data_IF_038280780720
#
_entry.id   IF_038280780720
#
_cell.length_a   1.000
_cell.length_b   1.000
_cell.length_c   1.000
_cell.angle_alpha   90.00
_cell.angle_beta   90.00
_cell.angle_gamma   90.00
#
_symmetry.space_group_name_H-M   'P 1'
#
loop_
_entity.id
_entity.type
_entity.pdbx_description
1 polymer ?
#
# COMPACT_ATOMS: atom_id res chain seq x y z
N UNK A 1 -5.78 85.32 -41.71
CA UNK A 1 -7.59 84.71 -42.43
C UNK A 1 -7.75 83.66 -42.28
N UNK A 2 -8.42 82.88 -41.35
CA UNK A 2 -9.73 82.01 -41.41
C UNK A 2 -9.33 80.67 -41.45
N UNK A 3 -9.88 79.14 -41.29
CA UNK A 3 -10.92 78.75 -39.97
C UNK A 3 -10.99 77.45 -40.08
N UNK A 4 -11.56 76.99 -38.95
CA UNK A 4 -11.83 75.41 -39.04
C UNK A 4 -11.07 74.85 -37.81
N UNK A 5 -11.58 74.44 -36.78
CA UNK A 5 -12.82 73.80 -35.79
C UNK A 5 -11.96 72.21 -36.01
N UNK A 6 -12.23 71.90 -34.51
CA UNK A 6 -12.66 70.80 -33.47
C UNK A 6 -12.98 69.56 -33.69
N UNK A 7 -13.35 68.63 -32.98
CA UNK A 7 -11.99 67.85 -32.18
C UNK A 7 -12.14 66.24 -31.98
N UNK A 8 -11.87 65.70 -30.78
CA UNK A 8 -11.96 64.54 -30.18
C UNK A 8 -11.56 63.16 -31.03
N UNK A 9 -10.90 62.52 -29.43
CA UNK A 9 -10.49 61.27 -29.42
C UNK A 9 -9.70 60.52 -28.79
N UNK A 10 -10.58 60.34 -27.69
CA UNK A 10 -10.26 59.43 -26.29
C UNK A 10 -9.35 58.38 -26.51
N UNK A 11 -8.20 58.30 -26.06
CA UNK A 11 -7.07 57.49 -25.94
C UNK A 11 -7.27 57.02 -24.86
N UNK A 12 -7.87 55.40 -24.39
CA UNK A 12 -8.19 54.44 -23.33
C UNK A 12 -6.98 54.25 -22.23
N UNK A 13 -7.08 55.02 -21.15
CA UNK A 13 -6.36 54.38 -19.99
C UNK A 13 -7.13 52.66 -19.57
N UNK A 14 -5.94 52.17 -20.02
CA UNK A 14 -6.45 50.26 -19.93
C UNK A 14 -5.08 49.52 -19.73
N UNK A 15 -4.19 49.74 -18.57
CA UNK A 15 -3.32 49.04 -18.18
C UNK A 15 -2.70 48.64 -16.78
N UNK A 16 -4.04 48.04 -16.08
CA UNK A 16 -4.26 47.48 -14.93
C UNK A 16 -5.34 46.67 -14.55
N UNK A 17 -4.21 44.70 -14.73
CA UNK A 17 -5.45 44.07 -14.28
C UNK A 17 -4.32 42.70 -14.84
N UNK A 18 -3.02 42.28 -14.49
CA UNK A 18 -2.46 41.20 -14.75
C UNK A 18 -1.78 40.79 -13.46
N UNK A 19 -2.39 40.75 -12.47
CA UNK A 19 -1.64 40.03 -11.27
C UNK A 19 -1.79 38.49 -11.09
N UNK A 20 -1.10 37.83 -12.32
CA UNK A 20 -1.57 36.11 -11.93
C UNK A 20 -1.73 35.88 -10.29
N UNK A 21 -2.75 35.30 -10.42
CA UNK A 21 -3.03 34.24 -9.54
C UNK A 21 -2.29 33.26 -9.55
N UNK A 22 -1.49 32.92 -9.13
CA UNK A 22 -0.59 31.66 -9.10
C UNK A 22 -1.22 31.04 -8.05
N UNK A 23 -2.42 30.19 -8.74
CA UNK A 23 -2.73 28.97 -7.60
C UNK A 23 -1.40 28.38 -7.67
N UNK A 24 -0.86 28.29 -6.29
CA UNK A 24 0.16 26.69 -6.04
C UNK A 24 -0.51 25.13 -5.91
N UNK A 25 -0.96 24.92 -6.73
CA UNK A 25 -1.21 23.40 -7.37
C UNK A 25 -0.69 22.80 -6.42
N UNK A 26 -0.97 22.70 -5.21
CA UNK A 26 -0.13 21.75 -4.24
C UNK A 26 -0.96 20.24 -4.47
N UNK A 27 0.09 19.47 -4.95
CA UNK A 27 -0.70 18.16 -5.77
C UNK A 27 -0.85 17.56 -4.22
N UNK A 28 -2.22 17.25 -4.77
CA UNK A 28 -2.66 16.30 -3.09
C UNK A 28 -1.64 15.43 -3.16
N UNK A 29 -1.68 14.44 -2.34
CA UNK A 29 -1.17 13.54 -1.79
C UNK A 29 -2.59 12.15 -2.36
N UNK A 30 -1.51 11.28 -3.83
CA UNK A 30 -2.51 10.37 -3.89
C UNK A 30 -3.13 9.48 -3.37
N UNK A 31 -3.98 9.90 -2.55
CA UNK A 31 -5.09 8.38 -2.43
C UNK A 31 -5.38 7.13 -2.66
N UNK A 32 -4.31 6.34 -1.98
CA UNK A 32 -4.44 5.04 -2.31
C UNK A 32 -5.90 4.41 -2.04
N UNK A 33 -6.22 3.83 -3.81
CA UNK A 33 -7.44 3.34 -3.71
C UNK A 33 -8.00 2.05 -2.20
N UNK A 34 -8.84 2.17 -1.40
CA UNK A 34 -9.05 1.58 -0.22
C UNK A 34 -10.45 0.58 -0.91
N UNK A 35 -10.09 -0.93 -1.03
CA UNK A 35 -11.21 -1.95 -0.97
C UNK A 35 -10.83 -3.06 -0.25
N UNK A 36 -12.18 -3.23 0.06
CA UNK A 36 -12.95 -4.36 1.41
C UNK A 36 -13.26 -5.15 0.48
N UNK A 37 -12.56 -6.31 0.61
CA UNK A 37 -13.06 -7.54 0.38
C UNK A 37 -13.93 -8.35 1.34
N UNK A 38 -15.43 -8.61 1.23
CA UNK A 38 -15.98 -9.54 2.29
C UNK A 38 -16.40 -10.68 1.93
N UNK A 39 -15.69 -12.04 2.32
CA UNK A 39 -14.87 -12.99 1.92
C UNK A 39 -16.28 -14.11 2.78
N UNK A 40 -17.41 -13.35 3.27
CA UNK A 40 -18.45 -14.17 4.28
C UNK A 40 -17.36 -14.85 5.73
N UNK A 41 -18.68 -14.60 6.75
CA UNK A 41 -18.18 -15.70 7.91
C UNK A 41 -18.54 -16.89 7.55
N UNK A 42 -17.55 -17.80 7.60
CA UNK A 42 -17.44 -19.33 7.46
C UNK A 42 -18.10 -19.75 9.09
N UNK A 43 -18.89 -19.69 9.54
CA UNK A 43 -19.39 -20.13 11.47
C UNK A 43 -19.04 -21.68 11.78
N UNK A 44 -18.38 -22.65 11.03
CA UNK A 44 -17.21 -23.62 11.78
C UNK A 44 -16.04 -23.17 11.78
N UNK A 45 -15.71 -22.08 11.39
CA UNK A 45 -13.79 -21.53 11.63
C UNK A 45 -13.85 -20.75 12.66
N UNK A 46 -13.30 -20.91 13.37
CA UNK A 46 -13.20 -19.48 14.18
C UNK A 46 -12.58 -18.55 13.48
N UNK A 47 -12.59 -17.34 13.27
CA UNK A 47 -12.21 -16.11 12.42
C UNK A 47 -11.00 -15.41 13.47
N UNK A 48 -9.82 -16.52 13.59
CA UNK A 48 -8.77 -15.96 14.21
C UNK A 48 -8.12 -15.30 12.78
N UNK A 49 -7.19 -14.16 13.58
CA UNK A 49 -6.56 -13.65 12.58
C UNK A 49 -7.06 -13.48 11.02
N UNK A 50 -8.11 -13.27 11.11
CA UNK A 50 -8.63 -12.37 9.92
C UNK A 50 -8.11 -11.22 9.72
N UNK A 51 -7.26 -10.86 8.51
CA UNK A 51 -7.26 -9.70 8.34
C UNK A 51 -8.39 -8.78 8.08
N UNK A 52 -8.87 -7.67 8.62
CA UNK A 52 -9.77 -6.49 8.21
C UNK A 52 -9.64 -5.42 7.65
N UNK A 53 -8.19 -5.10 7.66
CA UNK A 53 -7.66 -4.34 6.87
C UNK A 53 -6.43 -4.38 6.44
N UNK A 54 -6.06 -3.73 4.70
CA UNK A 54 -4.51 -3.19 4.72
C UNK A 54 -4.50 -2.13 3.93
N UNK A 55 -3.85 -1.27 4.69
CA UNK A 55 -3.32 -0.04 4.52
C UNK A 55 -1.85 -0.13 3.90
N UNK A 56 -1.77 0.75 2.31
CA UNK A 56 -0.37 1.01 1.93
C UNK A 56 0.01 2.12 1.54
N UNK A 57 0.96 2.54 2.19
CA UNK A 57 1.54 4.04 1.99
C UNK A 57 2.73 3.50 1.43
N UNK A 58 3.13 3.52 -0.28
CA UNK A 58 3.75 3.59 -1.10
C UNK A 58 4.56 5.18 -1.38
N UNK A 59 5.37 4.88 -0.51
CA UNK A 59 6.40 6.61 -0.77
C UNK A 59 7.82 6.40 -2.05
N UNK A 60 8.09 7.63 -1.93
CA UNK A 60 9.10 7.53 -3.18
C UNK A 60 10.57 6.21 -2.58
N UNK A 61 10.47 6.44 -1.20
CA UNK A 61 11.67 5.55 -0.38
C UNK A 61 11.41 4.50 0.47
N UNK A 62 9.95 3.61 0.03
CA UNK A 62 9.82 2.91 1.40
C UNK A 62 8.50 2.78 0.58
N UNK A 63 8.44 1.32 0.86
CA UNK A 63 6.68 1.20 1.21
C UNK A 63 6.24 0.45 2.74
N UNK A 64 4.99 1.12 3.22
CA UNK A 64 4.37 0.84 4.33
C UNK A 64 3.05 -0.07 4.33
N UNK A 65 3.16 -1.20 5.19
CA UNK A 65 2.48 -2.05 4.92
C UNK A 65 1.74 -2.24 6.06
N UNK A 66 0.33 -1.96 6.40
CA UNK A 66 -0.47 -2.13 8.17
C UNK A 66 -1.18 -2.82 7.78
N UNK A 67 -1.17 -4.23 8.03
CA UNK A 67 -2.31 -5.42 8.01
C UNK A 67 -2.98 -5.03 9.64
N UNK A 68 -4.34 -5.00 9.58
CA UNK A 68 -5.10 -5.02 11.23
C UNK A 68 -5.60 -6.49 11.03
N UNK A 69 -5.78 -7.02 12.17
CA UNK A 69 -6.55 -8.29 11.90
C UNK A 69 -7.74 -7.92 13.18
N UNK A 70 -8.84 -8.77 13.54
CA UNK A 70 -9.80 -8.92 14.37
C UNK A 70 -9.46 -9.22 15.55
N UNK A 71 -8.73 -10.60 15.61
CA UNK A 71 -8.62 -11.16 17.23
C UNK A 71 -6.67 -11.32 17.11
N UNK A 72 -5.74 -10.63 17.21
CA UNK A 72 -4.24 -10.38 17.18
C UNK A 72 -3.78 -10.69 18.72
N UNK A 73 -3.47 -11.68 18.98
CA UNK A 73 -3.51 -11.93 20.36
C UNK A 73 -2.08 -12.04 20.81
N UNK A 74 -1.02 -12.03 21.83
CA UNK A 74 0.92 -11.93 21.50
C UNK A 74 0.82 -13.31 22.07
N UNK A 75 0.04 -14.07 22.73
CA UNK A 75 0.35 -15.13 23.45
C UNK A 75 0.30 -16.38 22.38
N UNK A 76 -0.16 -16.05 21.25
CA UNK A 76 -0.33 -16.78 20.15
C UNK A 76 0.82 -16.74 18.67
N UNK A 77 1.04 -17.62 17.95
CA UNK A 77 1.87 -17.85 16.60
C UNK A 77 0.97 -16.95 15.64
N UNK A 78 1.74 -16.27 15.11
CA UNK A 78 1.00 -15.54 14.20
C UNK A 78 1.90 -15.33 12.69
N UNK A 79 1.36 -15.36 11.52
CA UNK A 79 2.42 -14.61 10.12
C UNK A 79 1.16 -14.30 9.64
N UNK A 80 1.83 -12.97 8.70
CA UNK A 80 1.23 -12.65 7.46
C UNK A 80 2.25 -12.15 6.24
N UNK A 81 1.51 -12.63 4.80
CA UNK A 81 2.74 -12.16 3.71
C UNK A 81 1.69 -11.71 3.24
N UNK A 82 2.34 -10.73 2.17
CA UNK A 82 1.93 -9.09 1.59
C UNK A 82 2.42 -9.50 0.18
N UNK A 83 1.98 -9.74 -0.94
CA UNK A 83 2.54 -9.38 -2.39
C UNK A 83 2.80 -8.34 -2.40
N UNK A 84 3.81 -7.99 -2.95
CA UNK A 84 4.08 -6.73 -3.38
C UNK A 84 4.64 -7.27 -5.31
N UNK A 85 3.47 -6.78 -5.98
CA UNK A 85 3.68 -7.47 -7.57
C UNK A 85 4.03 -5.99 -8.17
N UNK A 86 5.29 -6.61 -8.92
CA UNK A 86 5.73 -4.86 -9.77
C UNK A 86 5.75 -5.34 -11.20
N UNK A 87 4.94 -5.69 -11.57
CA UNK A 87 4.17 -6.30 -13.18
C UNK A 87 2.79 -6.52 -12.88
N UNK A 88 1.93 -5.94 -13.61
CA UNK A 88 0.21 -5.92 -13.52
C UNK A 88 -0.11 -7.22 -14.31
N UNK A 89 0.99 -7.76 -15.54
CA UNK A 89 0.60 -8.54 -16.12
C UNK A 89 1.39 -10.30 -15.52
N UNK A 90 2.14 -9.82 -14.39
CA UNK A 90 2.53 -11.53 -14.17
C UNK A 90 2.17 -11.27 -12.76
N UNK A 91 2.74 -12.73 -11.92
CA UNK A 91 3.43 -12.71 -10.92
C UNK A 91 4.54 -12.13 -10.39
N UNK A 92 5.41 -11.46 -10.90
CA UNK A 92 6.70 -10.48 -10.66
C UNK A 92 6.39 -10.06 -9.34
N UNK A 93 7.43 -9.94 -8.80
CA UNK A 93 7.23 -9.22 -7.59
C UNK A 93 8.40 -9.51 -6.24
N UNK A 94 7.36 -9.14 -5.01
CA UNK A 94 7.84 -10.15 -3.53
C UNK A 94 6.77 -10.19 -2.90
N UNK A 95 7.42 -11.08 -1.41
CA UNK A 95 6.72 -10.90 -0.42
C UNK A 95 7.03 -10.14 0.65
N UNK A 96 6.46 -9.84 1.16
CA UNK A 96 7.18 -9.01 2.46
C UNK A 96 6.41 -9.62 3.47
N UNK A 97 7.09 -10.41 4.28
CA UNK A 97 6.86 -11.61 5.58
C UNK A 97 6.89 -10.81 6.85
N UNK A 98 5.70 -11.71 7.37
CA UNK A 98 6.23 -11.17 9.33
C UNK A 98 5.52 -12.35 10.06
N UNK A 99 6.33 -12.78 10.54
CA UNK A 99 5.90 -13.84 11.93
C UNK A 99 5.71 -12.86 13.39
N UNK A 100 5.24 -13.63 13.95
CA UNK A 100 5.44 -13.69 15.89
C UNK A 100 5.17 -15.17 16.23
N UNK A 101 6.12 -15.57 17.44
CA UNK A 101 6.14 -16.26 18.05
C UNK A 101 6.25 -16.08 19.41
N UNK A 102 5.48 -16.53 20.27
CA UNK A 102 5.70 -15.99 21.79
C UNK A 102 7.29 -16.45 22.70
N UNK A 103 7.75 -15.79 23.41
CA UNK A 103 9.14 -16.30 23.55
C UNK A 103 10.15 -15.88 22.63
N UNK A 104 10.00 -15.71 21.49
CA UNK A 104 10.65 -15.24 20.51
C UNK A 104 10.95 -13.54 19.56
N UNK A 105 12.26 -13.22 19.53
CA UNK A 105 12.13 -12.21 18.60
C UNK A 105 11.12 -11.87 17.09
N UNK A 106 9.94 -11.24 17.04
CA UNK A 106 9.45 -11.24 15.63
C UNK A 106 10.70 -11.00 14.84
N UNK A 107 9.92 -11.78 13.46
CA UNK A 107 10.85 -12.20 12.45
C UNK A 107 10.36 -11.47 10.83
N UNK A 108 10.50 -10.62 10.36
CA UNK A 108 10.37 -9.52 8.98
C UNK A 108 11.19 -9.93 7.89
N UNK A 109 11.00 -10.49 7.01
CA UNK A 109 11.83 -10.46 6.06
C UNK A 109 11.14 -10.27 4.48
N UNK A 110 11.90 -10.31 3.95
CA UNK A 110 11.68 -10.07 1.84
C UNK A 110 11.77 -11.43 1.24
N UNK A 111 11.23 -11.73 0.40
CA UNK A 111 10.86 -13.00 -0.34
C UNK A 111 10.60 -12.72 -1.66
N UNK A 112 11.49 -13.16 -2.49
CA UNK A 112 11.07 -13.63 -4.21
C UNK A 112 10.18 -14.76 -3.82
N UNK A 113 8.64 -14.89 -4.38
CA UNK A 113 7.90 -15.52 -4.90
C UNK A 113 8.77 -16.96 -5.48
N UNK A 114 8.01 -18.04 -5.14
CA UNK A 114 8.15 -19.53 -5.95
C UNK A 114 6.92 -19.72 -6.84
N UNK A 115 6.65 -20.92 -7.08
CA UNK A 115 5.60 -21.61 -8.02
C UNK A 115 4.54 -21.55 -7.35
N UNK A 116 5.46 -21.48 -5.86
CA UNK A 116 3.57 -22.01 -4.99
C UNK A 116 3.27 -20.66 -4.51
N UNK A 117 1.70 -20.56 -4.25
CA UNK A 117 0.79 -19.30 -4.18
C UNK A 117 1.45 -18.51 -2.39
N UNK A 118 1.78 -17.65 -2.37
CA UNK A 118 2.90 -17.15 -1.35
C UNK A 118 3.89 -17.87 -0.70
N UNK A 119 3.98 -18.69 -1.96
CA UNK A 119 5.60 -19.57 -1.55
C UNK A 119 6.56 -18.29 -1.76
N UNK A 120 7.68 -18.40 -0.78
CA UNK A 120 9.36 -17.84 -1.35
C UNK A 120 9.98 -17.89 -0.97
N UNK A 121 11.30 -17.72 -1.61
CA UNK A 121 12.68 -17.59 -0.87
C UNK A 121 12.93 -16.89 -0.64
N UNK A 122 13.66 -16.55 0.96
CA UNK A 122 14.80 -15.73 1.56
C UNK A 122 15.32 -14.67 0.93
N UNK A 123 15.44 -13.23 0.54
CA UNK A 123 15.90 -12.97 0.21
C UNK A 123 16.66 -11.66 0.80
N UNK A 124 18.03 -11.34 1.06
CA UNK A 124 18.47 -10.19 1.60
C UNK A 124 18.39 -8.96 1.63
N UNK A 125 17.46 -8.04 2.03
CA UNK A 125 17.39 -6.73 2.33
C UNK A 125 17.64 -6.03 3.17
N UNK A 126 18.89 -5.51 3.30
CA UNK A 126 18.68 -4.37 4.36
C UNK A 126 17.68 -3.49 4.63
N UNK A 127 17.13 -2.81 5.98
CA UNK A 127 16.10 -2.17 6.13
C UNK A 127 14.92 -2.82 6.31
N UNK A 128 14.38 -4.08 5.80
CA UNK A 128 12.58 -4.44 6.17
C UNK A 128 13.10 -4.35 7.40
N UNK A 129 11.65 -4.19 8.21
CA UNK A 129 11.57 -4.52 9.35
C UNK A 129 9.98 -4.03 9.55
N UNK A 130 9.67 -5.34 10.54
CA UNK A 130 8.02 -5.25 10.94
C UNK A 130 8.39 -4.80 12.54
N UNK A 131 7.04 -4.45 12.82
CA UNK A 131 6.47 -4.34 14.20
C UNK A 131 5.16 -4.69 14.28
N UNK A 132 5.06 -5.68 15.36
CA UNK A 132 3.64 -6.40 15.89
C UNK A 132 2.67 -5.53 16.94
N UNK A 133 2.14 -5.12 17.36
CA UNK A 133 1.01 -3.99 17.96
C UNK A 133 0.16 -4.87 18.14
N UNK A 134 0.04 -5.71 19.03
CA UNK A 134 -1.31 -6.25 19.99
C UNK A 134 -2.11 -5.68 20.13
N UNK A 135 -1.58 -4.55 20.96
CA UNK A 135 -2.71 -3.03 21.40
C UNK A 135 -3.71 -2.67 20.68
N UNK A 136 -3.33 -2.77 19.27
CA UNK A 136 -3.97 -2.16 18.26
C UNK A 136 -4.10 -3.40 17.05
N UNK A 137 -4.34 -4.94 17.45
CA UNK A 137 -4.53 -5.68 16.63
C UNK A 137 -3.57 -5.23 15.07
N UNK A 138 -2.78 -5.04 14.98
CA UNK A 138 -2.10 -4.83 13.54
C UNK A 138 -0.41 -4.63 13.92
N UNK A 139 -0.02 -5.22 12.47
CA UNK A 139 1.42 -5.54 12.21
C UNK A 139 1.65 -4.23 10.94
N UNK A 140 2.94 -3.59 11.16
CA UNK A 140 3.57 -2.51 10.51
C UNK A 140 4.51 -3.46 9.76
N UNK A 141 4.63 -3.30 8.64
CA UNK A 141 5.95 -3.83 7.51
C UNK A 141 6.36 -2.43 7.08
N UNK A 142 7.61 -2.39 6.95
CA UNK A 142 8.39 -1.51 6.37
C UNK A 142 9.50 -1.98 5.42
N UNK A 143 9.30 -2.06 4.19
CA UNK A 143 10.36 -2.51 2.95
C UNK A 143 11.00 -0.99 2.01
N UNK A 144 12.04 -1.09 2.14
CA UNK A 144 12.82 0.10 1.28
C UNK A 144 12.51 -0.23 -0.07
N UNK A 145 12.19 1.05 -0.85
CA UNK A 145 12.19 0.84 -2.01
C UNK A 145 13.54 0.19 -2.83
N UNK A 146 15.05 0.57 -2.44
CA UNK A 146 15.69 0.38 -2.86
C UNK A 146 15.68 -1.69 -3.04
N UNK A 147 15.17 -2.03 -2.20
CA UNK A 147 15.52 -3.50 -2.08
C UNK A 147 14.13 -4.21 -3.36
N UNK A 148 13.07 -3.72 -3.61
CA UNK A 148 12.07 -4.13 -4.50
C UNK A 148 12.38 -3.91 -5.83
N UNK A 149 13.76 -3.02 -5.75
CA UNK A 149 14.52 -3.54 -7.64
C UNK A 149 13.81 -3.04 -9.01
N UNK A 150 12.64 -2.61 -8.72
CA UNK A 150 11.46 -2.12 -9.38
C UNK A 150 11.20 -0.73 -10.36
N UNK A 151 11.28 -0.75 -11.44
CA UNK A 151 11.05 0.74 -11.96
C UNK A 151 9.58 1.06 -12.07
N UNK A 152 8.81 -0.03 -11.44
CA UNK A 152 7.38 0.44 -11.67
C UNK A 152 6.82 0.58 -11.62
N UNK A 153 5.53 1.54 -12.28
CA UNK A 153 5.04 2.86 -11.92
C UNK A 153 4.17 2.81 -10.77
N UNK A 154 3.80 1.04 -10.72
CA UNK A 154 2.48 0.74 -9.94
C UNK A 154 2.54 -0.20 -9.51
N UNK A 155 2.05 -0.51 -7.81
CA UNK A 155 2.75 -2.03 -7.53
C UNK A 155 0.86 -2.71 -7.40
N UNK A 156 1.11 -3.46 -7.38
CA UNK A 156 -0.13 -4.65 -7.20
C UNK A 156 0.05 -4.59 -5.56
N UNK A 157 -0.79 -5.09 -4.93
CA UNK A 157 -0.79 -5.76 -3.61
C UNK A 157 -1.85 -6.90 -3.29
N UNK A 158 -1.44 -7.98 -2.53
CA UNK A 158 -2.20 -9.02 -2.25
C UNK A 158 -1.93 -9.60 -0.64
N UNK A 159 -3.13 -9.49 0.53
CA UNK A 159 -2.32 -9.86 1.61
C UNK A 159 -3.16 -11.15 1.94
N UNK A 160 -2.39 -12.14 2.80
CA UNK A 160 -2.78 -12.87 3.08
C UNK A 160 -2.48 -13.29 4.88
N UNK A 161 -2.82 -14.11 5.58
CA UNK A 161 -2.62 -14.12 7.32
C UNK A 161 -3.16 -15.60 7.08
N UNK A 162 -2.06 -15.96 8.55
CA UNK A 162 -2.43 -17.62 8.74
C UNK A 162 -2.02 -17.81 9.92
N UNK A 163 -2.08 -19.60 10.46
CA UNK A 163 -1.23 -19.74 11.55
C UNK A 163 -0.68 -21.21 11.09
N UNK A 164 0.60 -21.25 11.47
CA UNK A 164 1.58 -22.73 11.56
C UNK A 164 0.69 -24.01 11.69
N UNK A 165 0.55 -24.83 10.85
CA UNK A 165 0.17 -26.36 10.94
C UNK A 165 -0.53 -26.80 10.28
N UNK A 166 -1.74 -26.34 9.96
CA UNK A 166 -2.74 -26.86 8.81
C UNK A 166 -2.36 -27.23 7.20
N UNK A 167 -2.63 -28.27 7.61
CA UNK A 167 -2.51 -29.31 5.76
C UNK A 167 -3.72 -28.52 5.48
N UNK A 168 -3.88 -28.15 4.51
CA UNK A 168 -5.49 -27.57 4.33
C UNK A 168 -5.22 -26.49 3.45
N UNK A 169 -6.57 -26.47 2.28
CA UNK A 169 -5.84 -25.85 0.59
C UNK A 169 -5.40 -24.29 1.62
N UNK A 170 -4.41 -24.07 1.19
CA UNK A 170 -4.26 -22.08 1.01
C UNK A 170 -5.48 -21.37 0.34
N UNK A 171 -5.08 -21.67 -0.57
CA UNK A 171 -6.05 -21.42 -2.03
C UNK A 171 -7.83 -21.16 -1.00
N UNK A 172 -8.17 -21.39 -0.34
CA UNK A 172 -9.25 -21.19 0.42
C UNK A 172 -9.77 -19.22 -0.06
N UNK A 173 -8.90 -18.41 -0.14
CA UNK A 173 -9.03 -17.17 -0.73
C UNK A 173 -10.28 -17.22 -1.78
N UNK A 174 -11.31 -17.66 -2.16
CA UNK A 174 -12.71 -17.86 -3.15
C UNK A 174 -12.79 -16.16 -3.14
N UNK A 175 -11.83 -14.89 -3.69
CA UNK A 175 -12.09 -14.49 -4.73
C UNK A 175 -10.93 -13.09 -4.85
N UNK A 176 -10.00 -13.65 -5.76
CA UNK A 176 -9.24 -12.14 -6.71
C UNK A 176 -10.52 -11.48 -7.21
N UNK A 177 -10.36 -10.41 -6.44
CA UNK A 177 -11.17 -9.44 -7.41
C UNK A 177 -10.43 -8.54 -8.05
N UNK A 178 -9.59 -8.78 -9.14
CA UNK A 178 -9.08 -8.39 -10.70
C UNK A 178 -9.63 -6.57 -10.26
N UNK A 179 -8.80 -6.06 -10.10
CA UNK A 179 -9.00 -4.46 -10.38
C UNK A 179 -8.41 -4.15 -12.04
#
# INVERSE_FOLDING_TARGET
MSKLLTPLGAVLAGLLSVLIAGTLVVPAPARAAEKVIDDGAEPSLPARMDILTVEIDNRVDRVVLRVTFRDLVEERRARTKVFIGTDPATDAGFIAYSRHRPGTEPLTQLWVPTDQEFGGTPVACAGVRGKWRFDKNRVRIVVPQSCLASTATRYRFKAVSGFYGTVGDWTAFRRVARG
#
